data_IF_296566161608
#
_entry.id   IF_296566161608
#
_cell.length_a   1.000
_cell.length_b   1.000
_cell.length_c   1.000
_cell.angle_alpha   90.00
_cell.angle_beta   90.00
_cell.angle_gamma   90.00
#
_symmetry.space_group_name_H-M   'P 1'
#
loop_
_entity.id
_entity.type
_entity.pdbx_description
1 polymer ?
#
# COMPACT_ATOMS: atom_id res chain seq x y z
N UNK A 1 -41.14 -14.32 -58.25
CA UNK A 1 -39.77 -14.25 -58.41
C UNK A 1 -38.96 -13.22 -57.93
N UNK A 2 -38.53 -13.92 -55.95
CA UNK A 2 -37.47 -13.26 -55.54
C UNK A 2 -37.09 -14.57 -54.17
N UNK A 3 -35.95 -15.29 -54.47
CA UNK A 3 -35.35 -16.63 -53.66
C UNK A 3 -35.10 -15.70 -52.59
N UNK A 4 -35.31 -15.93 -51.26
CA UNK A 4 -35.82 -15.83 -49.98
C UNK A 4 -34.56 -16.98 -49.47
N UNK A 5 -33.21 -16.76 -49.35
CA UNK A 5 -32.22 -17.38 -48.80
C UNK A 5 -32.20 -17.53 -47.35
N UNK A 6 -32.65 -18.37 -46.19
CA UNK A 6 -32.41 -18.46 -45.39
C UNK A 6 -31.11 -18.46 -44.39
N UNK A 7 -30.31 -19.28 -45.39
CA UNK A 7 -28.88 -19.32 -44.71
C UNK A 7 -28.05 -18.52 -44.54
N UNK A 8 -28.28 -16.71 -45.20
CA UNK A 8 -27.63 -15.78 -44.68
C UNK A 8 -28.13 -14.94 -43.37
N UNK A 9 -29.01 -15.05 -43.44
CA UNK A 9 -29.69 -14.71 -41.79
C UNK A 9 -28.48 -15.34 -40.61
N UNK A 10 -28.50 -16.47 -40.44
CA UNK A 10 -27.99 -17.56 -39.58
C UNK A 10 -26.09 -16.75 -39.34
N UNK A 11 -25.43 -16.63 -40.34
CA UNK A 11 -24.16 -16.27 -40.61
C UNK A 11 -24.68 -14.63 -40.66
N UNK A 12 -25.41 -13.77 -39.99
CA UNK A 12 -25.46 -12.25 -40.32
C UNK A 12 -25.44 -12.18 -38.42
N UNK A 13 -26.23 -13.36 -38.13
CA UNK A 13 -26.62 -13.44 -36.15
C UNK A 13 -24.97 -13.96 -35.68
N UNK A 14 -24.83 -14.60 -36.08
CA UNK A 14 -23.30 -15.29 -35.38
C UNK A 14 -22.26 -14.26 -35.84
N UNK A 15 -21.90 -13.27 -36.33
CA UNK A 15 -21.23 -12.41 -36.76
C UNK A 15 -21.31 -11.31 -35.97
N UNK A 16 -22.59 -10.82 -35.56
CA UNK A 16 -22.83 -9.77 -34.64
C UNK A 16 -23.04 -9.99 -32.87
N UNK A 17 -23.23 -11.52 -32.45
CA UNK A 17 -22.82 -11.57 -31.19
C UNK A 17 -21.30 -12.11 -31.48
N UNK A 18 -20.28 -12.07 -32.09
CA UNK A 18 -19.45 -12.58 -31.56
C UNK A 18 -18.19 -10.91 -31.84
N UNK A 19 -18.90 -10.15 -32.43
CA UNK A 19 -18.72 -8.52 -32.38
C UNK A 19 -19.03 -8.56 -30.81
N UNK A 20 -20.20 -8.73 -30.66
CA UNK A 20 -20.74 -8.34 -28.93
C UNK A 20 -19.88 -8.80 -28.20
N UNK A 21 -19.36 -10.15 -27.74
CA UNK A 21 -18.60 -10.69 -27.29
C UNK A 21 -17.31 -9.84 -27.11
N UNK A 22 -16.82 -9.01 -28.32
CA UNK A 22 -15.51 -8.79 -28.54
C UNK A 22 -15.48 -7.22 -27.77
N UNK A 23 -16.03 -6.47 -28.07
CA UNK A 23 -16.93 -5.19 -27.59
C UNK A 23 -17.04 -5.24 -25.78
N UNK A 24 -17.48 -6.69 -25.79
CA UNK A 24 -17.86 -6.33 -23.80
C UNK A 24 -16.35 -6.82 -22.96
N UNK A 25 -15.53 -7.82 -24.14
CA UNK A 25 -14.18 -7.81 -23.10
C UNK A 25 -13.53 -6.47 -23.32
N UNK A 26 -13.77 -5.61 -23.86
CA UNK A 26 -12.93 -3.92 -24.35
C UNK A 26 -13.12 -3.43 -22.76
N UNK A 27 -14.42 -4.02 -22.38
CA UNK A 27 -14.83 -2.63 -21.50
C UNK A 27 -13.96 -3.25 -20.27
N UNK A 28 -13.03 -4.32 -19.56
CA UNK A 28 -12.92 -4.76 -18.56
C UNK A 28 -11.22 -3.87 -18.36
N UNK A 29 -10.82 -2.62 -18.62
CA UNK A 29 -9.27 -2.75 -19.17
C UNK A 29 -8.97 -1.42 -18.07
N UNK A 30 -9.64 -0.33 -17.77
CA UNK A 30 -9.10 0.70 -16.87
C UNK A 30 -9.46 1.03 -15.33
N UNK A 31 -8.62 0.31 -15.47
CA UNK A 31 -8.59 0.32 -13.80
C UNK A 31 -6.93 0.93 -13.39
N UNK A 32 -7.37 2.05 -13.02
CA UNK A 32 -6.09 3.33 -12.77
C UNK A 32 -5.77 3.04 -11.21
N UNK A 33 -4.44 2.11 -11.24
CA UNK A 33 -3.55 1.68 -10.28
C UNK A 33 -3.17 2.98 -9.90
N UNK A 34 -3.38 3.23 -8.41
CA UNK A 34 -2.47 4.10 -7.78
C UNK A 34 -0.63 3.99 -8.57
N UNK A 35 -0.12 5.03 -8.60
CA UNK A 35 1.39 5.04 -8.47
C UNK A 35 2.10 4.57 -7.37
N UNK A 36 2.57 3.47 -6.81
CA UNK A 36 3.06 3.29 -6.19
C UNK A 36 4.76 3.48 -5.89
N UNK A 37 5.11 4.63 -5.09
CA UNK A 37 6.88 4.77 -4.47
C UNK A 37 7.42 4.06 -3.70
N UNK A 38 8.58 4.05 -4.00
CA UNK A 38 9.47 2.72 -2.71
C UNK A 38 10.84 3.77 -2.88
N UNK A 39 11.54 3.56 -1.91
CA UNK A 39 12.91 3.90 -1.69
C UNK A 39 13.45 3.14 -0.23
N UNK A 40 14.97 3.07 -0.53
CA UNK A 40 15.70 1.92 0.45
C UNK A 40 16.77 2.47 0.54
N UNK A 41 17.50 1.27 1.35
CA UNK A 41 18.71 2.15 1.70
C UNK A 41 20.00 0.86 0.94
N UNK A 42 20.39 1.81 0.43
CA UNK A 42 21.68 0.71 -0.41
C UNK A 42 22.75 -0.07 -0.24
N UNK A 43 22.75 0.30 1.37
CA UNK A 43 23.62 -0.56 2.22
C UNK A 43 22.78 -1.95 3.00
N UNK A 44 21.77 -1.86 2.74
CA UNK A 44 21.15 -3.12 3.23
C UNK A 44 20.91 -4.16 2.26
N UNK A 45 20.90 -5.68 2.34
CA UNK A 45 20.73 -6.65 1.68
C UNK A 45 19.50 -7.22 1.71
N UNK A 46 18.19 -6.29 1.17
CA UNK A 46 16.73 -6.55 1.84
C UNK A 46 16.45 -8.24 1.04
N UNK A 47 17.13 -8.87 -0.14
CA UNK A 47 17.29 -10.41 -0.55
C UNK A 47 16.75 -11.13 0.52
N UNK A 48 17.86 -10.81 1.72
CA UNK A 48 18.07 -11.91 2.17
C UNK A 48 17.18 -12.22 3.32
N UNK A 49 16.07 -11.07 3.59
CA UNK A 49 15.20 -10.89 4.89
C UNK A 49 14.56 -12.02 4.31
N UNK A 50 13.60 -12.64 5.16
CA UNK A 50 12.66 -14.18 5.30
C UNK A 50 10.92 -13.99 6.16
N UNK A 51 11.82 -13.76 7.47
CA UNK A 51 10.96 -13.35 8.83
C UNK A 51 11.11 -11.81 8.51
N UNK A 52 9.31 -12.03 9.40
CA UNK A 52 8.86 -10.83 9.15
C UNK A 52 7.69 -10.35 10.83
N UNK A 53 8.18 -9.38 11.31
CA UNK A 53 7.21 -9.26 12.73
C UNK A 53 6.24 -7.98 12.39
N UNK A 54 4.91 -7.40 12.66
CA UNK A 54 4.40 -6.44 12.35
C UNK A 54 4.34 -5.19 13.46
N UNK A 55 4.78 -4.42 13.51
CA UNK A 55 4.41 -3.42 14.77
C UNK A 55 3.10 -2.90 14.52
N UNK A 56 2.85 -2.96 16.10
CA UNK A 56 1.04 -2.79 16.26
C UNK A 56 0.64 -1.45 16.26
N UNK A 57 -0.32 -1.01 15.70
CA UNK A 57 -0.84 0.46 15.26
C UNK A 57 -1.89 1.18 16.58
N UNK A 58 -1.70 -0.20 17.47
CA UNK A 58 -1.99 0.55 18.69
C UNK A 58 -1.09 0.61 20.07
N UNK A 59 -0.71 1.45 20.54
CA UNK A 59 0.15 1.84 21.85
C UNK A 59 -1.24 1.99 22.88
N UNK A 60 -1.64 1.24 24.35
CA UNK A 60 -2.86 1.49 25.07
C UNK A 60 -2.78 3.00 25.88
N UNK A 61 -2.29 4.02 25.01
CA UNK A 61 -2.54 5.35 25.34
C UNK A 61 -3.10 6.14 25.09
N UNK A 62 -4.29 7.00 25.73
CA UNK A 62 -4.45 7.59 25.56
C UNK A 62 -4.74 8.82 24.38
N UNK A 63 -6.01 8.84 23.81
CA UNK A 63 -6.31 10.27 22.63
C UNK A 63 -7.15 9.45 21.17
N UNK A 64 -7.11 8.01 20.80
CA UNK A 64 -7.27 8.12 19.78
C UNK A 64 -9.16 7.36 19.77
N UNK A 65 -9.98 7.49 18.68
CA UNK A 65 -11.12 7.33 18.82
C UNK A 65 -11.10 5.36 18.64
N UNK A 66 -11.43 4.52 19.55
CA UNK A 66 -11.43 2.74 19.32
C UNK A 66 -12.07 2.25 18.41
N UNK A 67 -13.34 3.43 17.66
CA UNK A 67 -13.95 3.00 16.63
C UNK A 67 -12.17 2.62 15.38
N UNK A 68 -11.85 3.45 15.41
CA UNK A 68 -10.81 4.40 14.09
C UNK A 68 -9.40 2.54 14.25
N UNK A 69 -8.94 2.36 15.40
CA UNK A 69 -8.23 1.42 15.79
C UNK A 69 -8.95 -0.13 15.49
N UNK A 70 -10.19 -0.34 15.83
CA UNK A 70 -10.71 -1.40 15.52
C UNK A 70 -11.21 -1.86 13.78
N UNK A 71 -11.72 -0.63 13.12
CA UNK A 71 -12.19 0.13 11.99
C UNK A 71 -11.25 -0.34 11.08
N UNK A 72 -9.72 -0.02 11.17
CA UNK A 72 -8.82 0.51 10.03
C UNK A 72 -7.40 -0.46 10.98
N UNK A 73 -7.24 0.12 12.00
CA UNK A 73 -6.17 -0.60 12.48
C UNK A 73 -5.45 -2.51 12.06
N UNK A 74 -6.78 -2.80 12.76
CA UNK A 74 -6.52 -3.98 12.66
C UNK A 74 -6.28 -4.92 11.58
N UNK A 75 -7.39 -4.38 10.44
CA UNK A 75 -7.41 -4.19 8.76
C UNK A 75 -5.89 -4.48 8.23
N UNK A 76 -5.22 -3.11 8.50
CA UNK A 76 -3.68 -2.62 8.18
C UNK A 76 -3.30 -3.55 8.35
N UNK A 77 -3.23 -4.21 9.81
CA UNK A 77 -1.88 -4.95 10.42
C UNK A 77 -2.28 -6.66 9.56
N UNK A 78 -3.70 -7.05 9.55
CA UNK A 78 -4.10 -8.04 9.10
C UNK A 78 -3.24 -8.61 7.14
N UNK A 79 -3.88 -6.86 6.73
CA UNK A 79 -3.45 -6.92 5.37
C UNK A 79 -2.19 -6.97 5.12
N UNK A 80 -0.99 -6.51 5.88
CA UNK A 80 0.56 -6.41 6.08
C UNK A 80 1.07 -8.43 5.83
N UNK A 81 0.43 -8.89 7.07
CA UNK A 81 0.61 -10.27 6.75
C UNK A 81 0.19 -10.84 6.04
N UNK A 82 -1.02 -10.55 5.76
CA UNK A 82 -1.57 -11.57 3.82
C UNK A 82 -0.59 -11.34 3.19
N UNK A 83 -0.21 -10.38 2.85
CA UNK A 83 1.02 -9.46 1.62
C UNK A 83 1.97 -10.48 1.96
N UNK A 84 2.87 -10.32 3.25
CA UNK A 84 3.78 -10.53 3.14
C UNK A 84 3.89 -12.20 3.11
N UNK A 85 3.07 -13.13 3.88
CA UNK A 85 2.54 -14.54 3.66
C UNK A 85 2.62 -14.86 1.90
N UNK A 86 1.53 -14.78 1.57
CA UNK A 86 1.31 -14.55 -0.20
C UNK A 86 2.63 -14.72 -1.00
N UNK A 87 3.33 -13.66 -0.41
CA UNK A 87 5.13 -13.60 -0.42
C UNK A 87 6.26 -14.53 -0.28
N UNK A 88 5.89 -15.28 0.54
CA UNK A 88 6.75 -16.69 1.28
C UNK A 88 7.36 -16.45 2.32
N UNK A 89 7.28 -14.89 2.77
CA UNK A 89 7.77 -14.41 3.75
C UNK A 89 6.83 -15.39 5.20
N UNK A 90 7.99 -15.44 6.29
CA UNK A 90 7.33 -16.46 7.26
C UNK A 90 7.22 -15.22 8.66
N UNK A 91 5.91 -15.36 9.47
CA UNK A 91 5.41 -14.21 10.36
C UNK A 91 6.66 -14.87 11.78
N UNK A 92 7.43 -13.85 12.42
CA UNK A 92 8.26 -14.65 13.47
C UNK A 92 7.65 -13.15 14.97
N UNK A 93 8.48 -13.54 16.04
CA UNK A 93 8.39 -12.65 16.80
C UNK A 93 9.24 -11.23 16.76
N UNK A 94 8.88 -10.41 17.50
CA UNK A 94 9.62 -8.91 17.23
C UNK A 94 11.31 -9.43 17.77
N UNK A 95 11.72 -9.79 18.56
CA UNK A 95 13.17 -10.34 18.60
C UNK A 95 13.93 -11.11 18.02
N UNK A 96 13.15 -12.25 16.73
CA UNK A 96 13.60 -12.91 15.23
C UNK A 96 13.48 -12.53 13.84
N UNK A 97 12.60 -11.53 14.00
CA UNK A 97 12.31 -11.34 12.86
C UNK A 97 13.61 -10.48 11.64
N UNK A 98 13.79 -11.09 10.54
CA UNK A 98 14.95 -10.50 9.87
C UNK A 98 14.11 -8.90 9.87
N UNK A 99 13.21 -8.58 9.45
CA UNK A 99 12.86 -7.01 9.73
C UNK A 99 11.62 -6.81 10.23
N UNK A 100 11.22 -5.85 10.84
CA UNK A 100 9.71 -5.03 10.90
C UNK A 100 9.12 -4.36 10.23
N UNK A 101 7.85 -4.33 10.54
CA UNK A 101 7.00 -3.43 9.11
C UNK A 101 5.62 -2.59 10.09
N UNK A 102 5.75 -1.27 9.75
CA UNK A 102 4.95 -0.08 10.51
C UNK A 102 4.25 0.17 8.93
N UNK A 103 2.66 0.87 9.31
CA UNK A 103 1.88 1.51 8.54
C UNK A 103 1.67 2.36 8.85
N UNK A 104 1.75 3.86 8.44
CA UNK A 104 1.47 5.13 8.96
C UNK A 104 0.27 5.65 7.45
N UNK A 105 -0.71 6.55 8.17
CA UNK A 105 -1.44 7.28 7.03
C UNK A 105 -2.26 7.95 7.69
N UNK A 106 -2.52 9.25 7.52
CA UNK A 106 -3.83 10.32 8.33
C UNK A 106 -5.12 9.57 8.81
N UNK A 107 -5.31 8.88 8.15
CA UNK A 107 -6.81 7.95 9.05
C UNK A 107 -6.49 6.56 9.55
N UNK A 108 -5.19 6.45 9.54
CA UNK A 108 -4.59 5.48 11.04
C UNK A 108 -4.55 5.67 12.41
N UNK A 109 -4.22 5.06 12.79
CA UNK A 109 -3.86 5.41 14.82
C UNK A 109 -2.14 6.13 14.07
N UNK A 110 -1.62 7.17 14.87
CA UNK A 110 -0.67 7.46 14.64
C UNK A 110 0.23 6.62 16.01
N UNK A 111 0.91 5.92 15.83
CA UNK A 111 1.94 5.48 16.63
C UNK A 111 3.30 5.65 16.32
N UNK A 112 4.30 5.90 16.81
CA UNK A 112 5.79 6.02 16.35
C UNK A 112 6.58 4.84 16.88
N UNK A 113 7.30 4.24 15.43
CA UNK A 113 8.22 2.89 15.84
C UNK A 113 9.22 3.12 16.58
N UNK A 114 9.50 4.00 17.45
CA UNK A 114 10.27 4.47 18.33
C UNK A 114 9.60 3.84 19.53
N UNK A 115 8.35 4.05 19.67
CA UNK A 115 7.66 3.08 21.02
C UNK A 115 8.06 1.53 20.97
N UNK A 116 8.33 1.14 20.05
CA UNK A 116 9.11 -0.29 19.80
C UNK A 116 10.57 -0.73 19.58
N UNK A 117 11.07 0.91 19.90
CA UNK A 117 12.70 0.59 19.69
C UNK A 117 13.28 0.66 18.32
N UNK A 118 12.94 0.98 17.60
CA UNK A 118 13.05 1.29 16.24
C UNK A 118 13.35 2.78 15.78
N UNK A 119 14.42 2.60 15.18
CA UNK A 119 14.51 4.36 14.74
C UNK A 119 14.03 4.83 13.71
N UNK A 120 12.86 5.84 14.18
CA UNK A 120 12.23 6.49 12.71
C UNK A 120 12.79 7.26 11.51
N UNK A 121 12.30 6.42 10.50
CA UNK A 121 12.83 7.32 9.28
C UNK A 121 13.23 8.89 9.08
N UNK A 122 14.43 8.90 8.86
CA UNK A 122 15.00 10.37 9.01
C UNK A 122 14.58 10.97 7.49
N UNK A 123 13.43 10.01 6.55
CA UNK A 123 12.95 11.03 5.67
C UNK A 123 11.33 11.68 6.02
N UNK A 124 11.44 13.08 5.62
CA UNK A 124 9.54 13.15 5.01
C UNK A 124 10.08 12.92 4.06
N UNK A 125 8.82 12.20 3.68
CA UNK A 125 8.55 11.94 2.14
C UNK A 125 7.93 13.31 1.68
N UNK A 126 8.16 13.94 0.72
CA UNK A 126 7.69 15.35 0.51
C UNK A 126 6.51 15.22 -0.46
N UNK A 127 5.67 15.99 -0.98
CA UNK A 127 4.37 16.24 -2.00
C UNK A 127 4.79 15.70 -2.69
N UNK A 128 6.10 15.72 -3.32
CA UNK A 128 6.17 15.27 -4.88
C UNK A 128 6.87 13.76 -4.83
N UNK A 129 6.92 12.68 -3.91
CA UNK A 129 7.60 11.22 -3.78
C UNK A 129 9.29 11.52 -3.79
N UNK A 130 9.71 12.85 -2.71
CA UNK A 130 11.11 12.53 -2.37
C UNK A 130 11.13 12.51 -1.08
N UNK A 131 12.13 11.34 -0.65
CA UNK A 131 12.83 11.52 0.73
C UNK A 131 13.66 12.29 0.97
N UNK A 132 13.59 13.54 2.27
CA UNK A 132 14.74 14.12 2.24
C UNK A 132 15.11 13.57 3.72
N UNK A 133 16.42 13.02 3.73
CA UNK A 133 17.12 12.90 4.37
C UNK A 133 16.97 14.28 5.58
N UNK A 134 16.45 14.32 6.77
CA UNK A 134 16.45 15.88 7.25
C UNK A 134 16.80 14.95 9.18
N UNK A 135 17.10 16.46 9.87
CA UNK A 135 17.75 16.09 11.22
C UNK A 135 16.23 16.27 12.20
N UNK A 136 16.28 15.32 12.76
CA UNK A 136 14.81 14.61 13.62
C UNK A 136 14.20 16.51 14.55
N UNK A 137 13.33 16.86 13.55
CA UNK A 137 13.06 18.18 14.16
C UNK A 137 11.21 17.95 14.59
N UNK A 138 10.23 17.42 15.07
CA UNK A 138 9.03 17.80 15.22
C UNK A 138 8.43 18.94 14.75
N UNK A 139 7.61 19.43 14.23
CA UNK A 139 6.83 20.28 14.00
C UNK A 139 6.86 21.88 14.13
N UNK A 140 6.92 22.50 13.07
CA UNK A 140 7.02 23.97 13.03
C UNK A 140 5.55 24.37 12.63
N UNK A 141 4.64 24.84 13.83
CA UNK A 141 3.17 24.89 13.33
C UNK A 141 2.99 26.06 12.44
N UNK A 142 4.43 26.51 11.46
CA UNK A 142 4.20 27.73 10.82
C UNK A 142 3.88 27.57 9.48
N UNK A 143 3.56 26.80 8.97
CA UNK A 143 3.30 26.43 7.33
C UNK A 143 1.88 26.56 7.22
N UNK A 144 1.39 27.62 7.48
CA UNK A 144 -0.06 28.07 7.37
C UNK A 144 -0.90 27.92 6.15
N UNK A 145 -2.01 27.16 6.34
CA UNK A 145 -3.32 27.50 4.94
C UNK A 145 -2.86 25.88 4.39
N UNK A 146 -2.61 24.92 4.54
CA UNK A 146 -2.89 23.47 3.58
C UNK A 146 -3.93 22.89 4.28
N UNK A 147 -5.22 23.46 4.54
CA UNK A 147 -6.37 22.58 4.73
C UNK A 147 -6.82 21.59 3.46
N UNK A 148 -6.77 20.36 4.37
CA UNK A 148 -7.83 19.00 3.82
C UNK A 148 -7.02 18.60 1.89
N UNK A 149 -6.08 18.49 2.09
CA UNK A 149 -5.53 17.46 0.69
C UNK A 149 -4.32 16.29 1.34
N UNK A 150 -4.16 16.12 2.17
CA UNK A 150 -3.21 14.85 2.92
C UNK A 150 -3.78 13.40 3.11
N UNK A 151 -5.45 13.42 2.96
CA UNK A 151 -6.61 12.77 3.93
C UNK A 151 -5.91 11.25 3.77
N UNK A 152 -5.46 11.02 2.59
CA UNK A 152 -5.04 9.44 2.23
C UNK A 152 -3.91 8.68 1.99
N UNK A 153 -2.61 9.49 2.18
CA UNK A 153 -1.24 8.69 2.00
C UNK A 153 -1.26 7.94 2.80
N UNK A 154 -0.99 6.00 2.28
CA UNK A 154 -0.90 5.40 3.06
C UNK A 154 0.80 4.77 3.25
N UNK A 155 1.45 5.04 3.81
CA UNK A 155 3.45 4.69 3.89
C UNK A 155 3.27 3.16 5.16
N UNK A 156 4.00 1.77 4.22
CA UNK A 156 4.70 0.86 4.32
C UNK A 156 5.81 1.53 5.16
N UNK A 157 6.30 1.48 6.09
CA UNK A 157 7.73 1.32 6.44
C UNK A 157 8.71 -0.20 6.95
N UNK A 158 9.66 -0.39 6.69
CA UNK A 158 10.42 -1.47 6.52
C UNK A 158 11.58 -1.20 7.55
N UNK A 159 11.62 -2.19 8.48
CA UNK A 159 13.15 -1.47 9.62
C UNK A 159 13.53 -2.71 9.91
N UNK A 160 15.08 -3.09 9.97
CA UNK A 160 16.25 -3.88 9.90
C UNK A 160 16.02 -4.35 11.13
N UNK A 161 15.66 -6.10 11.24
CA UNK A 161 15.65 -6.61 12.87
C UNK A 161 16.91 -6.48 13.20
N UNK A 162 17.77 -6.31 13.20
CA UNK A 162 19.32 -6.62 13.89
C UNK A 162 19.55 -4.75 14.43
N UNK A 163 19.66 -4.06 13.65
CA UNK A 163 19.91 -2.73 13.48
C UNK A 163 18.89 -1.59 14.09
N UNK A 164 17.80 -2.45 14.01
CA UNK A 164 16.30 -1.12 13.81
C UNK A 164 16.30 -0.27 13.50
N UNK A 165 17.37 0.07 11.87
CA UNK A 165 16.73 1.24 11.21
C UNK A 165 16.23 1.17 10.20
N UNK A 166 16.12 2.17 9.61
CA UNK A 166 15.27 2.34 8.06
C UNK A 166 15.56 1.15 7.02
N UNK A 167 15.39 0.37 6.43
CA UNK A 167 15.69 -0.27 5.60
C UNK A 167 15.07 -0.03 4.45
N UNK A 168 13.81 -0.01 4.31
CA UNK A 168 13.01 0.11 2.76
C UNK A 168 11.76 0.90 3.32
N UNK A 169 11.17 1.84 2.59
CA UNK A 169 10.12 2.38 2.38
C UNK A 169 8.97 2.46 0.84
N UNK A 170 7.53 2.14 1.26
CA UNK A 170 6.83 2.08 -0.12
C UNK A 170 5.92 2.58 0.48
N UNK A 171 4.91 4.05 -0.57
CA UNK A 171 3.96 4.64 -0.53
C UNK A 171 3.27 4.59 -1.51
N UNK A 172 1.80 4.86 -1.03
CA UNK A 172 0.66 5.42 -2.51
C UNK A 172 -0.15 7.19 -2.01
N UNK A 173 -0.61 7.29 -2.72
CA UNK A 173 -1.51 8.60 -2.35
C UNK A 173 -2.72 8.42 -3.47
N UNK A 174 -3.82 7.56 -2.73
CA UNK A 174 -4.98 7.14 -3.20
C UNK A 174 -5.76 8.51 -3.41
N UNK A 175 -6.01 8.41 -4.84
CA UNK A 175 -7.03 9.29 -5.20
C UNK A 175 -8.24 9.32 -4.77
N UNK A 176 -9.07 10.89 -5.07
CA UNK A 176 -10.26 10.66 -4.41
C UNK A 176 -10.90 11.78 -2.83
N UNK A 177 -11.87 12.03 -2.68
CA UNK A 177 -12.00 12.43 -1.26
C UNK A 177 -12.66 11.51 -0.56
N UNK A 178 -12.81 11.87 0.76
CA UNK A 178 -13.47 11.34 1.85
C UNK A 178 -12.23 10.20 2.76
N UNK A 179 -13.62 9.44 3.50
CA UNK A 179 -12.62 8.52 4.71
C UNK A 179 -11.94 7.18 3.98
N UNK A 180 -10.87 6.72 4.59
CA UNK A 180 -10.71 5.74 4.18
C UNK A 180 -11.51 4.48 4.25
N UNK A 181 -11.91 3.67 3.40
CA UNK A 181 -12.08 2.43 3.78
C UNK A 181 -11.51 1.04 3.88
N UNK A 182 -11.76 -0.37 4.61
CA UNK A 182 -11.09 -0.99 4.91
C UNK A 182 -10.77 -1.86 2.82
N UNK A 183 -10.69 -1.87 2.24
CA UNK A 183 -10.77 -2.15 1.15
C UNK A 183 -9.87 -1.35 0.31
N UNK A 184 -9.73 -0.47 0.07
CA UNK A 184 -9.08 0.37 -0.13
C UNK A 184 -7.71 1.02 0.36
N UNK A 185 -7.95 0.21 2.02
CA UNK A 185 -6.40 0.35 2.88
C UNK A 185 -5.93 -0.51 2.54
N UNK A 186 -6.40 -2.14 2.35
CA UNK A 186 -6.15 -3.52 2.42
C UNK A 186 -5.03 -3.56 0.91
N UNK A 187 -6.08 -3.00 -0.18
CA UNK A 187 -5.52 -2.86 -1.42
C UNK A 187 -4.40 -1.80 -1.78
N UNK A 188 -4.23 -0.98 -1.06
CA UNK A 188 -3.29 -0.04 -1.05
C UNK A 188 -1.65 -0.50 -0.33
N UNK A 189 -2.18 -1.15 0.88
CA UNK A 189 -1.02 -2.17 1.44
C UNK A 189 -0.49 -3.08 0.51
N UNK A 190 -1.18 -4.36 -0.21
CA UNK A 190 -0.84 -4.88 -1.09
C UNK A 190 -0.40 -4.96 -1.97
N UNK A 191 -0.60 -3.58 -2.99
CA UNK A 191 0.02 -3.02 -3.90
C UNK A 191 1.49 -2.35 -3.46
N UNK A 192 1.59 -1.29 -2.39
CA UNK A 192 2.69 -1.49 -1.53
C UNK A 192 3.98 -2.20 -1.67
N UNK A 193 3.21 -3.63 -0.55
CA UNK A 193 4.39 -4.48 -0.40
C UNK A 193 4.59 -5.59 -1.61
N UNK A 194 4.06 -5.43 -2.44
CA UNK A 194 4.22 -6.16 -4.10
C UNK A 194 5.22 -5.93 -4.41
N UNK A 195 6.22 -4.12 -4.06
CA UNK A 195 7.05 -3.73 -4.63
C UNK A 195 8.46 -4.15 -3.62
N UNK A 196 7.98 -4.79 -2.27
CA UNK A 196 9.65 -4.97 -1.90
C UNK A 196 9.72 -5.91 -1.73
N UNK A 197 11.60 -6.15 -1.87
CA UNK A 197 12.39 -5.58 -1.89
C UNK A 197 13.15 -4.53 -2.74
N UNK A 198 12.01 -5.49 -3.92
CA UNK A 198 12.76 -4.37 -5.16
C UNK A 198 11.05 -3.90 -6.23
N UNK A 199 11.29 -2.74 -6.64
CA UNK A 199 10.23 -2.92 -7.86
C UNK A 199 10.36 -4.03 -9.08
N UNK A 200 9.17 -4.54 -8.94
CA UNK A 200 8.93 -5.51 -10.48
C UNK A 200 9.40 -4.80 -11.54
N UNK A 201 10.13 -4.78 -12.38
CA UNK A 201 9.87 -4.58 -13.85
C UNK A 201 8.46 -4.32 -14.66
N UNK A 202 7.61 -3.80 -14.97
CA UNK A 202 6.31 -3.83 -15.18
C UNK A 202 6.43 -4.57 -16.54
N UNK A 203 5.99 -5.33 -16.96
CA UNK A 203 5.64 -6.54 -18.35
C UNK A 203 4.97 -5.66 -19.03
#
# INVERSE_FOLDING_TARGET
MKHYDPRSRFFFATRLAALAILLLAGLAGCAVVPRVYTEHDAGVDLVRYKTFTVLPLSTAGAGMDPGVVIRLGKPAEQAVRDALIARGYKEGTRDNADFAVHVKGESLPRVEPYNWGYWPYPAYVSRHGWVYYGNYYYGSPWMGGAQVYEERRLVVEIYDGTTHKPAWVGWVEPGGYGPMDVQTLQRSIFDILRNFPYDQPRK
#
